data_IF_373481369641
#
_entry.id   IF_373481369641
#
_cell.length_a   1.000
_cell.length_b   1.000
_cell.length_c   1.000
_cell.angle_alpha   90.00
_cell.angle_beta   90.00
_cell.angle_gamma   90.00
#
_symmetry.space_group_name_H-M   'P 1'
#
loop_
_entity.id
_entity.type
_entity.pdbx_description
1 polymer ?
#
# COMPACT_ATOMS: atom_id res chain seq x y z
N UNK A 1 13.70 -1.07 -9.58
CA UNK A 1 13.88 -1.71 -8.41
C UNK A 1 14.84 -2.90 -8.65
N UNK A 2 16.12 -2.98 -9.11
CA UNK A 2 16.84 -3.80 -9.43
C UNK A 2 17.89 -3.21 -8.36
N UNK A 3 18.15 -4.40 -7.68
CA UNK A 3 19.18 -4.10 -6.69
C UNK A 3 20.43 -4.06 -6.68
N UNK A 4 21.20 -3.07 -6.87
CA UNK A 4 22.57 -3.33 -7.35
C UNK A 4 23.59 -3.76 -6.62
N UNK A 5 25.22 -3.91 -6.82
CA UNK A 5 25.83 -4.33 -5.69
C UNK A 5 25.87 -3.91 -4.52
N UNK A 6 26.18 -2.33 -4.50
CA UNK A 6 25.80 -1.07 -3.38
C UNK A 6 24.61 -1.38 -2.05
N UNK A 7 23.28 -2.14 -2.13
CA UNK A 7 22.60 -2.24 -1.39
C UNK A 7 23.53 -3.48 -0.58
N UNK A 8 24.21 -4.11 -0.91
CA UNK A 8 24.77 -5.34 -0.01
C UNK A 8 25.90 -4.38 0.86
N UNK A 9 26.79 -3.71 0.35
CA UNK A 9 27.60 -2.97 1.28
C UNK A 9 26.61 -2.12 2.42
N UNK A 10 25.91 -1.41 1.96
CA UNK A 10 25.08 -0.85 2.88
C UNK A 10 23.74 -1.72 3.93
N UNK A 11 23.65 -2.81 3.91
CA UNK A 11 23.29 -3.71 4.97
C UNK A 11 24.43 -3.95 5.44
N UNK A 12 25.77 -4.04 5.53
CA UNK A 12 26.69 -4.89 5.77
C UNK A 12 26.65 -3.58 7.46
N UNK A 13 26.72 -2.24 6.72
CA UNK A 13 26.95 -0.91 7.87
C UNK A 13 25.90 -0.66 7.91
N UNK A 14 24.53 -0.97 8.18
CA UNK A 14 23.62 -1.16 8.96
C UNK A 14 23.50 -1.81 9.94
N UNK A 15 24.00 -3.27 9.33
CA UNK A 15 24.35 -4.25 10.87
C UNK A 15 25.57 -3.78 11.79
N UNK A 16 26.38 -2.93 11.33
CA UNK A 16 27.56 -2.55 11.99
C UNK A 16 26.93 -1.37 12.93
N UNK A 17 26.21 -0.43 12.35
CA UNK A 17 25.64 0.66 13.25
C UNK A 17 24.79 0.11 14.59
N UNK A 18 23.75 -0.60 14.05
CA UNK A 18 22.05 -1.36 14.62
C UNK A 18 23.38 -1.74 16.37
N UNK A 19 24.57 -2.24 15.45
CA UNK A 19 25.76 -3.11 16.68
C UNK A 19 26.32 -1.97 17.51
N UNK A 20 26.17 -1.02 16.81
CA UNK A 20 27.08 0.35 17.59
C UNK A 20 28.55 0.53 17.25
N UNK A 21 28.69 -0.04 16.71
CA UNK A 21 29.86 -0.17 15.83
C UNK A 21 30.52 1.00 14.75
N UNK A 22 29.41 1.81 14.63
CA UNK A 22 29.56 2.52 13.77
C UNK A 22 28.66 3.98 14.24
N UNK A 23 29.40 5.12 14.05
CA UNK A 23 28.82 6.26 14.83
C UNK A 23 27.64 7.39 14.08
N UNK A 24 27.72 7.31 12.62
CA UNK A 24 26.83 7.73 11.94
C UNK A 24 25.72 6.81 10.54
N UNK A 25 24.67 7.47 10.68
CA UNK A 25 23.55 6.69 10.12
C UNK A 25 23.53 6.75 8.17
N UNK A 26 23.72 6.07 7.70
CA UNK A 26 24.60 6.16 6.27
C UNK A 26 23.40 7.04 5.62
N UNK A 27 23.55 7.91 4.85
CA UNK A 27 22.57 8.60 3.82
C UNK A 27 21.68 7.35 3.01
N UNK A 28 21.01 7.21 3.48
CA UNK A 28 19.84 6.21 2.25
C UNK A 28 19.13 7.45 1.42
N UNK A 29 19.29 6.86 -0.19
CA UNK A 29 18.97 7.27 -1.10
C UNK A 29 17.22 6.95 -1.14
N UNK A 30 16.33 7.87 -1.60
CA UNK A 30 15.17 7.56 -2.21
C UNK A 30 14.46 6.46 -1.50
N UNK A 31 14.69 5.30 -1.67
CA UNK A 31 14.14 4.11 -0.94
C UNK A 31 15.14 3.19 -0.14
N UNK A 32 14.92 2.69 0.93
CA UNK A 32 15.62 1.92 1.79
C UNK A 32 16.32 0.58 1.17
N UNK A 33 17.21 -0.35 1.56
CA UNK A 33 17.37 -1.74 1.02
C UNK A 33 16.44 -2.52 1.96
N UNK A 34 15.90 -2.23 2.87
CA UNK A 34 14.63 -3.36 3.74
C UNK A 34 13.22 -2.56 2.90
N UNK A 35 12.90 -2.09 2.39
CA UNK A 35 11.84 -1.30 1.58
C UNK A 35 11.76 -2.20 -0.13
N UNK A 36 13.05 -2.60 -0.75
CA UNK A 36 12.94 -2.74 -1.87
C UNK A 36 13.01 -4.84 -1.36
N UNK A 37 13.66 -5.13 0.01
CA UNK A 37 13.43 -6.44 0.24
C UNK A 37 12.34 -6.97 0.20
N UNK A 38 11.62 -6.19 1.31
CA UNK A 38 10.34 -6.62 1.08
C UNK A 38 9.02 -6.71 0.15
N UNK A 39 9.59 -5.55 -1.13
CA UNK A 39 9.13 -5.21 -2.21
C UNK A 39 8.80 -6.97 -3.10
N UNK A 40 9.84 -7.30 -3.14
CA UNK A 40 10.67 -8.58 -3.38
C UNK A 40 10.37 -10.18 -2.91
N UNK A 41 10.42 -9.59 -1.39
CA UNK A 41 9.80 -10.86 -0.85
C UNK A 41 8.46 -11.21 -1.32
N UNK A 42 7.44 -9.99 -1.17
CA UNK A 42 6.51 -9.94 -1.53
C UNK A 42 5.49 -10.70 -3.14
N UNK A 43 6.77 -10.28 -3.95
CA UNK A 43 6.59 -10.81 -4.83
C UNK A 43 6.57 -12.28 -5.03
N UNK A 44 7.93 -13.14 -4.68
CA UNK A 44 8.34 -14.14 -4.73
C UNK A 44 7.22 -15.11 -3.55
N UNK A 45 6.54 -14.34 -2.76
CA UNK A 45 5.65 -15.19 -2.07
C UNK A 45 4.50 -15.24 -2.66
N UNK A 46 3.95 -14.41 -3.43
CA UNK A 46 2.71 -14.55 -4.46
C UNK A 46 3.02 -15.35 -5.60
N UNK A 47 4.13 -15.42 -6.14
CA UNK A 47 4.69 -16.18 -7.28
C UNK A 47 4.38 -18.01 -6.40
N UNK A 48 4.91 -18.19 -5.38
CA UNK A 48 5.16 -19.40 -4.94
C UNK A 48 3.73 -19.63 -4.71
N UNK A 49 3.27 -19.06 -4.16
CA UNK A 49 1.60 -19.28 -3.79
C UNK A 49 1.07 -19.75 -4.66
N UNK A 50 1.19 -19.15 -5.82
CA UNK A 50 0.02 -18.91 -6.96
C UNK A 50 0.72 -20.40 -7.55
N UNK A 51 1.59 -20.82 -7.69
CA UNK A 51 2.16 -22.01 -8.52
C UNK A 51 2.30 -23.10 -7.62
N UNK A 52 2.46 -23.02 -6.09
CA UNK A 52 1.83 -24.25 -5.28
C UNK A 52 0.38 -24.25 -5.32
N UNK A 53 -0.02 -23.51 -5.33
CA UNK A 53 -2.32 -23.45 -5.20
C UNK A 53 -2.21 -24.13 -6.73
N UNK A 54 -2.01 -23.84 -7.80
CA UNK A 54 -2.31 -24.31 -8.77
C UNK A 54 -2.36 -25.75 -9.12
N UNK A 55 -1.06 -25.96 -8.47
CA UNK A 55 -0.40 -27.55 -8.56
C UNK A 55 -1.19 -28.44 -7.64
N UNK A 56 -1.71 -28.05 -6.18
CA UNK A 56 -2.25 -28.49 -5.47
C UNK A 56 -4.38 -28.50 -5.83
N UNK A 57 -4.58 -27.46 -6.54
CA UNK A 57 -5.92 -27.06 -6.72
C UNK A 57 -5.97 -28.32 -7.84
N UNK A 58 -5.64 -28.83 -8.93
CA UNK A 58 -5.57 -29.54 -10.23
C UNK A 58 -4.51 -30.88 -9.65
N UNK A 59 -4.53 -31.21 -8.66
CA UNK A 59 -4.08 -32.75 -7.95
C UNK A 59 -3.98 -33.67 -9.03
N UNK A 60 -5.05 -34.24 -9.67
CA UNK A 60 -5.73 -35.42 -10.08
C UNK A 60 -4.52 -35.01 -12.12
N UNK A 61 -4.78 -33.87 -11.97
CA UNK A 61 -3.90 -33.69 -13.61
C UNK A 61 -2.49 -33.84 -13.38
N UNK A 62 -2.51 -33.06 -12.62
CA UNK A 62 -0.37 -33.14 -12.14
C UNK A 62 0.06 -34.26 -11.51
N UNK A 63 -0.85 -35.14 -10.75
CA UNK A 63 0.10 -36.63 -10.41
C UNK A 63 0.52 -37.32 -11.82
N UNK A 64 -0.55 -37.56 -12.60
CA UNK A 64 0.13 -38.18 -13.61
C UNK A 64 1.57 -37.35 -14.85
N UNK A 65 1.93 -36.09 -14.18
CA UNK A 65 3.26 -35.74 -15.17
C UNK A 65 4.53 -35.44 -14.23
N UNK A 66 3.97 -35.50 -12.40
CA UNK A 66 4.80 -35.42 -11.70
C UNK A 66 5.58 -36.40 -11.01
N UNK A 67 6.62 -36.43 -10.16
CA UNK A 67 7.14 -37.46 -9.70
C UNK A 67 6.81 -37.84 -8.41
N UNK A 68 6.34 -38.60 -8.22
CA UNK A 68 5.86 -39.32 -6.32
C UNK A 68 6.18 -38.28 -5.78
N UNK A 69 5.89 -37.48 -4.91
CA UNK A 69 6.21 -36.87 -3.89
C UNK A 69 6.20 -35.23 -3.98
N UNK A 70 6.36 -35.05 -5.07
CA UNK A 70 6.20 -33.53 -5.75
C UNK A 70 4.97 -32.85 -5.11
N UNK A 71 4.26 -33.12 -5.48
CA UNK A 71 2.47 -32.47 -4.42
C UNK A 71 2.46 -32.24 -3.10
N UNK A 72 3.49 -33.29 -2.23
CA UNK A 72 3.37 -33.32 -0.92
C UNK A 72 4.56 -32.34 -0.54
N UNK A 73 5.64 -32.09 -0.70
CA UNK A 73 6.60 -31.41 -1.45
C UNK A 73 5.51 -29.69 -1.55
N UNK A 74 4.80 -29.41 -2.63
CA UNK A 74 4.07 -28.42 -3.05
C UNK A 74 3.04 -27.93 -1.89
N UNK A 75 2.98 -29.07 -1.17
CA UNK A 75 1.75 -29.30 0.09
C UNK A 75 2.61 -28.35 0.95
N UNK A 76 4.17 -28.79 1.50
CA UNK A 76 4.91 -28.35 2.83
C UNK A 76 4.97 -27.12 2.22
N UNK A 77 5.49 -26.41 1.36
CA UNK A 77 5.81 -25.38 0.44
C UNK A 77 4.36 -23.95 0.74
N UNK A 78 3.47 -24.92 0.17
CA UNK A 78 2.29 -23.42 0.11
C UNK A 78 2.06 -23.32 1.72
N UNK A 79 2.27 -24.06 2.19
CA UNK A 79 1.51 -24.31 3.80
C UNK A 79 2.60 -23.24 4.90
N UNK A 80 3.65 -23.75 4.85
CA UNK A 80 4.73 -22.82 5.31
C UNK A 80 4.56 -21.41 4.61
N UNK A 81 4.79 -21.05 3.25
CA UNK A 81 4.06 -19.69 3.07
C UNK A 81 3.22 -18.49 3.10
N UNK A 82 1.73 -19.84 3.35
CA UNK A 82 0.37 -19.21 4.16
C UNK A 82 0.62 -19.10 5.52
N UNK A 83 1.39 -19.52 6.45
CA UNK A 83 2.08 -18.89 7.74
C UNK A 83 2.70 -17.94 7.92
N UNK A 84 4.11 -17.56 6.45
CA UNK A 84 5.27 -16.38 6.80
C UNK A 84 4.18 -15.63 6.04
N UNK A 85 2.56 -15.77 5.01
CA UNK A 85 2.62 -14.40 4.46
C UNK A 85 1.08 -13.74 5.44
N UNK A 86 0.67 -14.80 6.34
CA UNK A 86 -0.28 -14.63 7.38
C UNK A 86 0.43 -13.44 8.29
N UNK A 87 1.25 -14.04 9.02
CA UNK A 87 2.65 -13.44 10.04
C UNK A 87 2.72 -11.69 9.78
N UNK A 88 2.97 -11.75 8.27
CA UNK A 88 3.45 -10.53 7.47
C UNK A 88 2.45 -10.07 7.81
N UNK A 89 1.52 -10.19 7.34
CA UNK A 89 0.35 -9.24 7.05
C UNK A 89 -0.40 -8.92 8.80
N UNK A 90 -0.28 -9.68 9.65
CA UNK A 90 -0.83 -9.37 10.66
C UNK A 90 0.31 -8.48 11.39
N UNK A 91 1.58 -8.73 11.29
CA UNK A 91 2.42 -8.08 12.76
C UNK A 91 2.96 -6.83 11.86
N UNK A 92 3.23 -7.23 10.52
CA UNK A 92 3.98 -5.98 9.73
C UNK A 92 3.25 -5.25 9.65
N UNK A 93 1.98 -5.43 8.35
CA UNK A 93 1.24 -4.83 7.73
C UNK A 93 0.65 -3.69 8.89
N UNK A 94 -0.32 -4.60 9.87
CA UNK A 94 -1.32 -3.93 10.93
C UNK A 94 -0.42 -3.26 11.82
N UNK A 95 0.29 -3.41 11.85
CA UNK A 95 1.37 -2.41 13.19
C UNK A 95 1.82 -1.08 12.15
N UNK A 96 2.35 -1.48 10.86
CA UNK A 96 2.30 -0.12 10.39
C UNK A 96 1.33 0.76 9.49
N UNK A 97 0.40 0.33 9.95
CA UNK A 97 -1.08 1.33 8.84
C UNK A 97 -1.73 0.99 10.17
N UNK A 98 -2.01 0.55 11.38
CA UNK A 98 -2.65 1.10 12.34
C UNK A 98 -2.10 1.20 13.61
N UNK A 99 -0.78 0.75 13.80
CA UNK A 99 -0.56 1.50 15.20
C UNK A 99 1.27 2.08 15.47
N UNK A 100 1.42 2.61 13.89
CA UNK A 100 2.48 3.09 13.39
C UNK A 100 2.18 4.53 13.71
N UNK A 101 2.91 5.24 15.19
CA UNK A 101 2.66 6.57 15.45
C UNK A 101 2.93 8.08 14.50
N UNK A 102 3.23 7.25 13.29
CA UNK A 102 3.20 7.92 11.87
C UNK A 102 1.69 8.18 11.71
N UNK A 103 0.84 7.40 11.78
CA UNK A 103 0.17 6.75 10.82
C UNK A 103 -1.04 6.76 11.38
N UNK A 104 -1.26 6.65 12.93
CA UNK A 104 -2.03 6.50 14.43
C UNK A 104 -3.25 7.42 14.03
N UNK A 105 -4.75 6.83 13.85
CA UNK A 105 -5.22 5.36 14.14
C UNK A 105 -5.15 4.90 13.05
N UNK A 106 -5.23 5.58 11.64
CA UNK A 106 -5.08 4.44 10.35
C UNK A 106 -5.05 6.32 9.46
N UNK A 107 -4.48 6.19 8.54
CA UNK A 107 -4.13 7.16 6.98
C UNK A 107 -6.37 7.01 6.44
N UNK A 108 -7.25 8.18 6.51
CA UNK A 108 -8.32 8.11 5.71
C UNK A 108 -8.49 7.82 4.75
N UNK A 109 -7.32 8.14 3.85
CA UNK A 109 -6.99 8.10 2.42
C UNK A 109 -7.28 6.71 1.68
N UNK A 110 -7.07 6.06 2.92
CA UNK A 110 -8.45 4.40 2.08
C UNK A 110 -9.16 4.11 2.22
N UNK A 111 -10.20 5.17 2.81
CA UNK A 111 -11.66 5.46 2.74
C UNK A 111 -12.21 6.54 1.45
N UNK A 112 -11.23 7.56 2.05
CA UNK A 112 -11.97 9.00 1.05
C UNK A 112 -11.05 9.50 0.68
N UNK A 113 -10.14 8.73 0.20
CA UNK A 113 -9.00 9.11 -0.77
C UNK A 113 -8.33 10.49 -0.20
N UNK A 114 -8.53 10.94 0.92
CA UNK A 114 -8.02 12.38 1.44
C UNK A 114 -7.09 11.72 2.79
N UNK A 115 -6.34 12.95 3.06
CA UNK A 115 -5.23 12.51 4.15
C UNK A 115 -4.80 14.27 4.69
N UNK A 116 -5.27 14.40 6.13
CA UNK A 116 -4.85 15.56 6.87
C UNK A 116 -3.31 15.97 6.41
N UNK A 117 -3.43 17.41 5.86
CA UNK A 117 -2.46 18.25 5.78
C UNK A 117 -1.06 17.95 6.70
N UNK A 118 -1.18 17.36 7.95
CA UNK A 118 -0.34 17.48 9.42
C UNK A 118 0.77 15.92 8.92
N UNK A 119 -0.03 15.13 8.45
CA UNK A 119 0.45 13.46 8.33
C UNK A 119 0.85 13.49 6.71
N UNK A 120 0.47 14.13 5.61
CA UNK A 120 0.95 14.28 4.27
C UNK A 120 2.27 14.92 4.54
N UNK A 121 2.26 16.26 5.52
CA UNK A 121 3.63 16.85 5.82
C UNK A 121 4.84 15.96 6.33
N UNK A 122 4.46 15.22 7.10
CA UNK A 122 5.64 14.47 7.98
C UNK A 122 5.88 12.83 6.93
N UNK A 123 4.48 12.35 6.35
CA UNK A 123 5.31 11.21 5.44
C UNK A 123 6.24 12.14 4.14
N UNK A 124 5.71 13.14 3.98
CA UNK A 124 6.31 13.95 2.37
C UNK A 124 6.88 15.35 2.38
N UNK A 125 7.92 15.21 3.24
CA UNK A 125 7.78 16.75 3.32
C UNK A 125 8.37 17.86 2.21
N UNK A 126 8.92 17.08 1.23
CA UNK A 126 9.64 17.58 -0.21
C UNK A 126 8.18 18.11 -0.97
N UNK A 127 7.01 17.52 -0.90
CA UNK A 127 5.73 17.64 -2.01
C UNK A 127 4.92 18.21 -1.34
N UNK A 128 4.58 19.41 -0.12
CA UNK A 128 3.74 19.81 0.80
C UNK A 128 3.05 20.48 -0.37
N UNK A 129 3.73 21.26 -1.09
CA UNK A 129 3.56 22.33 -1.73
C UNK A 129 3.28 22.25 -2.89
N UNK A 130 3.21 21.13 -3.58
CA UNK A 130 3.04 20.79 -4.95
C UNK A 130 1.60 20.42 -4.76
N UNK A 131 1.33 19.29 -3.25
CA UNK A 131 -0.49 18.92 -3.58
C UNK A 131 -1.03 19.63 -2.86
N UNK A 132 -0.73 20.45 -2.43
CA UNK A 132 -1.72 22.35 -1.89
C UNK A 132 -1.96 22.53 -3.16
N UNK A 133 -1.15 22.98 -4.21
CA UNK A 133 -1.29 23.83 -5.46
C UNK A 133 -2.18 22.93 -6.04
N UNK A 134 -2.22 21.54 -6.32
CA UNK A 134 -3.03 20.99 -7.27
C UNK A 134 -4.31 20.72 -6.58
N UNK A 135 -4.59 20.16 -5.15
CA UNK A 135 -5.86 20.52 -4.20
C UNK A 135 -6.79 22.13 -4.49
N UNK A 136 -5.53 23.01 -4.93
CA UNK A 136 -6.00 24.51 -5.11
C UNK A 136 -6.90 24.60 -6.30
N UNK A 137 -6.31 24.18 -7.02
CA UNK A 137 -6.49 24.20 -8.57
C UNK A 137 -8.00 22.95 -9.11
N UNK A 138 -8.33 21.64 -8.49
CA UNK A 138 -9.28 21.09 -7.95
C UNK A 138 -10.15 22.19 -7.52
N UNK A 139 -9.97 22.29 -6.72
CA UNK A 139 -11.33 23.31 -5.73
C UNK A 139 -11.41 24.34 -6.87
N UNK A 140 -10.60 25.02 -7.32
CA UNK A 140 -11.07 25.99 -8.18
C UNK A 140 -12.08 25.83 -9.43
N UNK A 141 -11.58 24.41 -10.36
CA UNK A 141 -12.35 23.64 -11.49
C UNK A 141 -13.65 23.76 -11.22
N UNK A 142 -13.60 23.22 -9.49
CA UNK A 142 -15.13 22.53 -9.18
C UNK A 142 -16.21 24.09 -8.75
N UNK A 143 -15.64 24.90 -8.30
CA UNK A 143 -16.03 26.22 -8.09
C UNK A 143 -16.79 27.10 -9.43
N UNK A 144 -15.92 26.73 -10.20
CA UNK A 144 -16.17 27.45 -11.77
C UNK A 144 -17.17 26.57 -12.40
N UNK A 145 -17.39 25.01 -11.84
CA UNK A 145 -17.96 24.54 -12.73
C UNK A 145 -19.64 24.43 -12.30
N UNK A 146 -19.75 24.58 -11.07
CA UNK A 146 -20.85 25.03 -9.90
C UNK A 146 -21.50 26.46 -10.46
N UNK A 147 -20.43 27.00 -10.83
CA UNK A 147 -20.57 28.70 -11.19
C UNK A 147 -21.32 29.17 -12.38
N UNK A 148 -20.59 27.86 -13.21
CA UNK A 148 -21.05 27.81 -15.13
C UNK A 148 -22.33 27.39 -14.86
N UNK A 149 -23.02 26.75 -14.47
CA UNK A 149 -24.34 25.48 -14.29
C UNK A 149 -24.95 26.53 -14.12
N UNK A 150 -25.63 27.30 -14.34
CA UNK A 150 -27.22 28.30 -13.96
C UNK A 150 -28.85 27.47 -14.06
N UNK A 151 -28.85 27.12 -12.67
CA UNK A 151 -30.43 26.98 -12.11
C UNK A 151 -31.44 26.00 -12.74
N UNK A 152 -30.99 24.88 -13.09
CA UNK A 152 -32.30 23.75 -13.76
C UNK A 152 -32.97 22.95 -12.71
N UNK A 153 -32.57 23.16 -10.97
CA UNK A 153 -33.42 22.69 -10.12
C UNK A 153 -34.14 22.95 -9.50
N UNK A 154 -34.70 24.15 -9.55
CA UNK A 154 -35.28 25.28 -9.21
C UNK A 154 -37.16 25.53 -9.94
N UNK A 155 -36.95 24.55 -10.55
CA UNK A 155 -38.44 25.18 -11.68
C UNK A 155 -39.71 23.72 -11.11
N UNK A 156 -39.37 23.03 -10.06
CA UNK A 156 -40.51 22.23 -9.90
C UNK A 156 -41.20 22.16 -8.47
N UNK A 157 -41.74 23.78 -8.05
CA UNK A 157 -42.66 23.63 -7.72
C UNK A 157 -44.16 24.32 -7.92
N UNK A 158 -45.34 23.21 -8.09
CA UNK A 158 -46.39 23.59 -8.84
C UNK A 158 -46.80 24.64 -7.42
N UNK A 159 -47.26 25.75 -7.77
CA UNK A 159 -48.00 26.77 -6.53
C UNK A 159 -49.70 26.48 -6.79
N UNK A 160 -49.48 25.81 -5.28
CA UNK A 160 -50.75 25.54 -4.47
C UNK A 160 -52.14 27.13 -4.57
N UNK A 161 -52.90 26.68 -5.24
CA UNK A 161 -53.69 28.09 -5.30
C UNK A 161 -55.05 27.89 -4.10
N UNK A 162 -55.07 28.24 -3.43
CA UNK A 162 -56.05 28.54 -1.86
C UNK A 162 -55.88 29.19 -1.23
N UNK A 163 -55.90 30.85 -1.38
CA UNK A 163 -57.05 31.34 -0.91
C UNK A 163 -58.20 31.67 -0.84
N UNK A 164 -58.77 31.42 -0.09
CA UNK A 164 -60.24 32.52 0.31
C UNK A 164 -61.66 31.33 1.41
N UNK A 165 -61.71 31.57 1.86
CA UNK A 165 -62.75 30.86 3.39
C UNK A 165 -62.72 31.51 4.86
#
# INVERSE_FOLDING_TARGET
MFPRLLDVTQARDRVAYNLGLAPASPPFGRFSYVEKAEYWALIWGTIVMLVTGILLWFDNWFINFLPKGALDIALVVHYWEAWLATLAIIVWHLYSTVFSPDVYPMNPAWINGRMPDAMYAHEHPGHIEEAREETRKVLKQAIERVEGEPDTASKEHPADPHERG
#
